data_IF_891292071034
#
_entry.id   IF_891292071034
#
_cell.length_a   1.000
_cell.length_b   1.000
_cell.length_c   1.000
_cell.angle_alpha   90.00
_cell.angle_beta   90.00
_cell.angle_gamma   90.00
#
_symmetry.space_group_name_H-M   'P 1'
#
loop_
_entity.id
_entity.type
_entity.pdbx_description
1 polymer ?
#
# COMPACT_ATOMS: atom_id res chain seq x y z
N UNK A 1 -19.57 43.74 -8.43
CA UNK A 1 -18.12 43.91 -7.64
C UNK A 1 -17.82 41.96 -7.83
N UNK A 2 -17.10 41.99 -9.08
CA UNK A 2 -17.01 40.23 -9.12
C UNK A 2 -16.28 40.05 -8.08
N UNK A 3 -16.28 38.46 -7.46
CA UNK A 3 -15.72 37.98 -6.86
C UNK A 3 -14.95 36.86 -6.65
N UNK A 4 -13.54 37.68 -6.99
CA UNK A 4 -12.09 36.95 -6.89
C UNK A 4 -12.00 35.77 -6.40
N UNK A 5 -12.80 34.12 -6.96
CA UNK A 5 -12.57 33.46 -6.58
C UNK A 5 -10.70 32.88 -6.19
N UNK A 6 -10.38 33.24 -4.90
CA UNK A 6 -8.51 32.37 -5.09
C UNK A 6 -8.97 31.56 -5.03
N UNK A 7 -8.34 30.41 -6.27
CA UNK A 7 -8.16 28.98 -6.35
C UNK A 7 -7.13 28.28 -5.59
N UNK A 8 -6.04 29.18 -5.16
CA UNK A 8 -4.85 28.69 -4.73
C UNK A 8 -4.82 28.44 -3.30
N UNK A 9 -4.66 27.28 -2.54
CA UNK A 9 -4.70 27.04 -1.76
C UNK A 9 -2.72 26.36 -1.50
N UNK A 10 -2.64 27.49 -0.21
CA UNK A 10 -1.52 27.24 -0.16
C UNK A 10 -1.23 25.88 0.57
N UNK A 11 -0.24 25.35 0.31
CA UNK A 11 0.48 23.86 0.66
C UNK A 11 0.44 23.83 2.63
N UNK A 12 1.26 25.25 2.93
CA UNK A 12 1.20 25.86 4.06
C UNK A 12 -0.18 25.86 5.18
N UNK A 13 -1.33 25.74 4.22
CA UNK A 13 -2.74 26.68 5.17
C UNK A 13 -3.20 25.19 5.68
N UNK A 14 -3.10 25.36 6.64
CA UNK A 14 -3.22 24.36 8.20
C UNK A 14 -4.70 24.03 7.98
N UNK A 15 -5.66 24.47 7.64
CA UNK A 15 -7.30 24.24 7.00
C UNK A 15 -7.10 23.16 6.04
N UNK A 16 -6.28 23.14 5.37
CA UNK A 16 -6.09 22.22 3.84
C UNK A 16 -5.14 21.20 4.51
N UNK A 17 -4.43 21.07 5.29
CA UNK A 17 -3.57 20.29 6.15
C UNK A 17 -4.20 19.31 6.73
N UNK A 18 -5.04 19.82 7.68
CA UNK A 18 -6.31 19.19 8.23
C UNK A 18 -7.13 18.29 7.55
N UNK A 19 -7.84 18.78 6.06
CA UNK A 19 -8.51 18.05 5.55
C UNK A 19 -7.72 16.99 5.35
N UNK A 20 -6.89 16.76 4.59
CA UNK A 20 -5.73 15.55 4.85
C UNK A 20 -5.55 14.91 5.51
N UNK A 21 -4.93 15.08 6.74
CA UNK A 21 -4.91 14.13 8.07
C UNK A 21 -5.83 12.86 8.35
N UNK A 22 -7.22 13.64 7.67
CA UNK A 22 -8.18 12.93 8.01
C UNK A 22 -8.50 11.52 6.76
N UNK A 23 -8.47 12.15 5.62
CA UNK A 23 -8.19 11.25 4.52
C UNK A 23 -7.43 9.99 4.86
N UNK A 24 -8.20 9.21 4.71
CA UNK A 24 -7.36 7.46 4.40
C UNK A 24 -5.99 7.44 3.48
N UNK A 25 -5.09 6.75 3.32
CA UNK A 25 -3.95 6.93 2.48
C UNK A 25 -4.14 5.87 1.12
N UNK A 26 -5.55 5.13 1.16
CA UNK A 26 -5.69 5.26 -0.32
C UNK A 26 -7.39 4.95 0.04
N UNK A 27 -8.15 5.29 -0.85
CA UNK A 27 -9.54 4.24 -1.15
C UNK A 27 -9.82 3.56 -0.57
N UNK A 28 -10.99 3.26 0.26
CA UNK A 28 -11.78 1.77 0.72
C UNK A 28 -11.97 1.12 -0.75
N UNK A 29 -12.19 1.63 -1.86
CA UNK A 29 -12.58 1.32 -2.71
C UNK A 29 -11.47 0.37 -4.08
N UNK A 30 -10.22 0.31 -3.23
CA UNK A 30 -8.97 0.02 -3.95
C UNK A 30 -8.47 -1.01 -3.42
N UNK A 31 -7.55 -1.68 -4.39
CA UNK A 31 -7.38 -3.14 -4.03
C UNK A 31 -6.38 -3.25 -3.17
N UNK A 32 -5.74 -2.83 -2.60
CA UNK A 32 -4.80 -2.09 -1.28
C UNK A 32 -5.40 -2.04 -0.15
N UNK A 33 -6.35 -1.40 -0.29
CA UNK A 33 -7.59 -0.99 1.27
C UNK A 33 -8.44 -2.66 1.37
N UNK A 34 -8.43 -3.93 -0.08
CA UNK A 34 -8.79 -4.60 0.25
C UNK A 34 -7.96 -5.86 0.74
N UNK A 35 -6.56 -5.33 0.27
CA UNK A 35 -5.18 -6.51 1.00
C UNK A 35 -5.30 -6.36 2.18
N UNK A 36 -4.99 -4.84 3.02
CA UNK A 36 -4.42 -4.48 4.16
C UNK A 36 -6.23 -5.61 5.14
N UNK A 37 -7.34 -5.03 4.35
CA UNK A 37 -8.31 -5.92 5.48
C UNK A 37 -8.28 -7.63 5.36
N UNK A 38 -7.65 -8.37 4.18
CA UNK A 38 -7.31 -9.45 3.71
C UNK A 38 -6.59 -10.49 4.89
N UNK A 39 -6.32 -10.16 6.06
CA UNK A 39 -5.23 -10.55 7.19
C UNK A 39 -5.85 -12.19 7.31
N UNK A 40 -6.37 -12.27 7.41
CA UNK A 40 -7.52 -13.63 7.37
C UNK A 40 -7.16 -14.90 6.69
N UNK A 41 -7.05 -14.05 5.18
CA UNK A 41 -6.88 -14.89 3.70
C UNK A 41 -5.57 -14.74 3.88
N UNK A 42 -5.03 -14.45 4.06
CA UNK A 42 -3.00 -14.29 3.92
C UNK A 42 -2.64 -14.89 4.65
N UNK A 43 -2.36 -16.25 5.37
CA UNK A 43 -1.97 -16.52 6.45
C UNK A 43 -0.46 -17.21 6.11
N UNK A 44 0.26 -17.45 7.11
CA UNK A 44 1.61 -17.54 6.44
C UNK A 44 1.62 -19.14 5.98
N UNK A 45 0.60 -20.08 6.84
CA UNK A 45 0.70 -21.64 6.87
C UNK A 45 0.22 -21.67 5.59
N UNK A 46 -0.85 -20.78 4.60
CA UNK A 46 -1.48 -21.36 3.70
C UNK A 46 0.23 -21.53 2.13
N UNK A 47 1.03 -21.12 2.74
CA UNK A 47 1.91 -20.30 1.68
C UNK A 47 3.58 -20.97 2.15
N UNK A 48 3.32 -21.79 3.43
CA UNK A 48 4.86 -22.43 4.38
C UNK A 48 5.48 -23.48 3.06
N UNK A 49 4.65 -23.95 2.34
CA UNK A 49 5.69 -25.14 1.49
C UNK A 49 6.37 -24.48 0.50
N UNK A 50 5.66 -23.18 0.03
CA UNK A 50 7.45 -22.46 -0.86
C UNK A 50 7.76 -21.89 -0.26
N UNK A 51 8.87 -22.45 1.33
CA UNK A 51 9.13 -22.21 2.13
C UNK A 51 10.32 -23.10 2.69
N UNK A 52 11.61 -22.97 2.28
CA UNK A 52 12.46 -24.32 3.65
C UNK A 52 12.20 -23.80 5.03
N UNK A 53 12.37 -24.68 5.61
CA UNK A 53 12.36 -25.14 6.94
C UNK A 53 14.21 -24.42 7.50
N UNK A 54 14.88 -24.53 6.47
CA UNK A 54 16.32 -24.06 6.41
C UNK A 54 16.68 -23.30 5.73
N UNK A 55 17.64 -22.27 6.17
CA UNK A 55 18.02 -21.05 5.16
C UNK A 55 17.96 -19.94 6.17
N UNK A 56 19.25 -18.75 5.43
CA UNK A 56 18.28 -17.31 5.90
C UNK A 56 17.51 -16.82 6.41
N UNK A 57 17.01 -15.74 7.43
CA UNK A 57 15.66 -15.66 7.76
C UNK A 57 15.51 -14.74 6.28
N UNK A 58 13.96 -15.17 6.38
CA UNK A 58 13.55 -14.62 5.35
C UNK A 58 11.87 -13.44 5.54
N UNK A 59 11.23 -12.66 4.64
CA UNK A 59 10.41 -11.77 4.80
C UNK A 59 9.20 -13.65 5.10
N UNK A 60 8.11 -12.80 5.76
CA UNK A 60 6.74 -14.15 6.15
C UNK A 60 6.22 -14.48 4.34
N UNK A 61 5.72 -15.78 4.13
CA UNK A 61 5.83 -16.37 3.20
C UNK A 61 3.98 -15.34 2.28
N UNK A 62 2.88 -15.25 3.79
CA UNK A 62 2.31 -14.05 3.34
C UNK A 62 2.49 -12.78 2.44
N UNK A 63 3.16 -12.20 3.40
CA UNK A 63 3.81 -10.88 2.99
C UNK A 63 4.06 -11.21 1.42
N UNK A 64 4.94 -11.86 1.18
CA UNK A 64 5.90 -12.20 -0.01
C UNK A 64 4.75 -12.69 -1.15
N UNK A 65 3.45 -13.12 -0.67
CA UNK A 65 2.43 -13.21 -1.92
C UNK A 65 1.76 -12.03 -1.90
N UNK A 66 1.39 -11.38 -1.15
CA UNK A 66 0.55 -9.94 -0.92
C UNK A 66 1.76 -9.44 -2.39
N UNK A 67 3.15 -8.88 -1.88
CA UNK A 67 3.90 -8.23 -2.85
C UNK A 67 3.59 -8.49 -4.55
N UNK A 68 3.72 -9.95 -4.75
CA UNK A 68 3.69 -10.86 -5.70
C UNK A 68 2.09 -10.71 -6.58
N UNK A 69 0.92 -10.61 -5.91
CA UNK A 69 -0.33 -10.13 -6.37
C UNK A 69 0.00 -8.82 -6.42
N UNK A 70 0.41 -7.50 -5.96
CA UNK A 70 0.14 -6.23 -6.27
C UNK A 70 1.28 -6.23 -7.19
N UNK A 71 2.49 -6.40 -7.67
CA UNK A 71 3.43 -6.85 -8.88
C UNK A 71 2.47 -7.15 -9.88
N UNK A 72 1.93 -8.04 -9.88
CA UNK A 72 0.89 -8.38 -11.30
C UNK A 72 0.07 -7.06 -11.41
N UNK A 73 -0.67 -7.28 -10.21
CA UNK A 73 -1.39 -5.91 -10.33
C UNK A 73 -1.27 -4.97 -10.91
N UNK A 74 0.03 -4.36 -10.81
CA UNK A 74 0.20 -3.18 -11.34
C UNK A 74 1.58 -3.15 -12.16
N UNK A 75 1.31 -4.44 -12.76
CA UNK A 75 2.16 -4.78 -13.96
C UNK A 75 3.70 -4.18 -14.05
N UNK A 76 4.12 -4.70 -13.08
CA UNK A 76 5.57 -4.17 -12.60
C UNK A 76 6.57 -5.24 -12.65
N UNK A 77 7.81 -4.31 -12.99
CA UNK A 77 9.03 -5.53 -12.90
C UNK A 77 9.28 -5.81 -11.36
N UNK A 78 9.97 -6.87 -11.00
CA UNK A 78 10.51 -7.59 -9.59
C UNK A 78 11.11 -6.32 -8.73
N UNK A 79 11.78 -5.05 -9.72
CA UNK A 79 12.43 -4.61 -9.25
C UNK A 79 11.75 -3.64 -8.91
N UNK A 80 11.43 -3.04 -9.55
CA UNK A 80 10.01 -1.93 -9.42
C UNK A 80 8.73 -2.03 -7.92
N UNK A 81 8.58 -3.33 -8.08
CA UNK A 81 7.71 -4.02 -6.71
C UNK A 81 8.70 -4.01 -5.33
N UNK A 82 9.71 -4.73 -5.65
CA UNK A 82 10.50 -4.45 -4.43
C UNK A 82 10.61 -2.81 -3.77
N UNK A 83 10.62 -2.25 -4.81
CA UNK A 83 10.87 -0.48 -4.78
C UNK A 83 9.83 -0.25 -3.54
N UNK A 84 8.58 -0.66 -4.46
CA UNK A 84 6.96 -0.35 -3.74
C UNK A 84 6.58 -1.01 -2.64
N UNK A 85 7.21 -1.89 -2.56
CA UNK A 85 7.36 -2.61 -0.72
C UNK A 85 7.99 -1.82 0.12
N UNK A 86 8.85 -1.46 -0.34
CA UNK A 86 9.64 -0.59 0.36
C UNK A 86 9.36 0.74 1.01
N UNK A 87 8.85 1.56 -0.28
CA UNK A 87 8.85 2.96 -0.20
C UNK A 87 7.62 3.50 -0.29
N UNK A 88 6.49 2.80 -0.85
CA UNK A 88 5.51 2.96 -1.23
C UNK A 88 4.15 2.69 -0.06
N UNK A 89 3.29 3.54 0.44
CA UNK A 89 2.48 3.45 1.79
C UNK A 89 1.24 2.85 1.35
N UNK A 90 1.02 2.79 -0.34
CA UNK A 90 0.15 1.89 -0.33
C UNK A 90 0.21 0.48 -0.44
N UNK A 91 1.58 0.10 -0.95
CA UNK A 91 2.19 -0.97 -0.69
C UNK A 91 2.09 -1.26 0.67
N UNK A 92 2.58 -0.47 1.48
CA UNK A 92 2.91 -0.59 3.17
C UNK A 92 1.25 -1.07 3.60
N UNK A 93 0.32 -0.38 3.42
CA UNK A 93 -1.14 -0.79 4.40
C UNK A 93 -1.31 -2.13 3.44
N UNK A 94 -1.37 -2.50 2.49
CA UNK A 94 -1.47 -3.48 2.11
C UNK A 94 -0.74 -4.66 2.45
#
# INVERSE_FOLDING_TARGET
>A
MLGHKKNQLSFTDIDTLQTWEQKPIVSENSIYYSMSQANEIFKDELFADAYSFSGRPSIPPSRLIKVILLQFYDKVSGREAEKRARYDLRWELA
#
